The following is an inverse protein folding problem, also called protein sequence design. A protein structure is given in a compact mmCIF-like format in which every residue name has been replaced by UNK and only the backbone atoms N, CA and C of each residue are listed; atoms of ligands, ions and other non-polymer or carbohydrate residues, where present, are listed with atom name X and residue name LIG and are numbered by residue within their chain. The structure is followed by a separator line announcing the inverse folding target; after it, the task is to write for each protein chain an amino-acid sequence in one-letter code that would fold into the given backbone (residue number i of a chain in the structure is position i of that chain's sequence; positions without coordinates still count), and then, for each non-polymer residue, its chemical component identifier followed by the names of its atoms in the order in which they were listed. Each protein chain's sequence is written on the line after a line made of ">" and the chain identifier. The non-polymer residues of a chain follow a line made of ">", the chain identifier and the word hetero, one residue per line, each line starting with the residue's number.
data_IF_161271111527
#
_entry.id   IF_161271111527
#
_cell.length_a   1.000
_cell.length_b   1.000
_cell.length_c   1.000
_cell.angle_alpha   90.00
_cell.angle_beta   90.00
_cell.angle_gamma   90.00
#
_symmetry.space_group_name_H-M   'P 1'
#
loop_
_entity.id
_entity.type
_entity.pdbx_description
1 polymer ?
#
# COMPACT_ATOMS: atom_id res chain seq x y z
N UNK A 1 -0.86 -7.94 7.10
CA UNK A 1 -0.10 -9.09 7.39
C UNK A 1 1.84 -8.38 8.11
N UNK A 2 1.81 -8.88 9.08
CA UNK A 2 3.63 -8.41 9.63
C UNK A 2 4.65 -9.27 9.42
N UNK A 3 5.60 -9.20 9.17
CA UNK A 3 6.62 -9.95 9.11
C UNK A 3 7.25 -10.17 10.32
N UNK A 4 6.52 -11.12 11.39
CA UNK A 4 6.80 -10.93 12.73
C UNK A 4 7.79 -12.10 13.13
N UNK A 5 7.60 -13.26 12.55
CA UNK A 5 8.37 -14.62 13.43
C UNK A 5 9.82 -14.58 12.85
N UNK A 6 9.99 -14.09 11.90
CA UNK A 6 11.90 -14.48 11.59
C UNK A 6 12.26 -12.84 11.96
N UNK A 7 13.07 -12.11 12.79
CA UNK A 7 13.61 -11.72 12.81
C UNK A 7 14.84 -11.14 11.99
N UNK A 8 15.02 -12.33 10.92
CA UNK A 8 15.88 -12.23 9.86
C UNK A 8 15.71 -12.99 8.66
N UNK A 9 14.40 -12.44 7.69
CA UNK A 9 13.96 -13.27 6.89
C UNK A 9 15.35 -13.43 5.78
N UNK A 10 15.75 -14.80 5.51
CA UNK A 10 17.09 -15.12 4.98
C UNK A 10 16.24 -15.06 3.83
N UNK A 11 16.52 -14.80 2.74
CA UNK A 11 16.46 -15.09 1.56
C UNK A 11 17.32 -15.89 0.75
N UNK A 12 17.73 -17.24 0.61
CA UNK A 12 18.68 -18.03 0.08
C UNK A 12 18.69 -17.55 -1.11
N UNK A 13 19.51 -16.69 -2.39
CA UNK A 13 19.87 -16.52 -3.26
C UNK A 13 21.12 -17.89 -3.57
N UNK A 14 20.58 -18.75 -4.26
CA UNK A 14 21.09 -19.79 -5.13
C UNK A 14 21.88 -19.23 -6.60
N UNK A 15 22.99 -18.43 -6.31
CA UNK A 15 23.63 -18.47 -7.60
C UNK A 15 25.06 -19.74 -7.83
N UNK A 16 24.79 -19.96 -9.16
CA UNK A 16 25.12 -21.12 -9.85
C UNK A 16 26.66 -21.73 -9.61
N UNK A 17 27.12 -20.73 -8.49
CA UNK A 17 28.57 -20.79 -8.12
C UNK A 17 29.04 -20.64 -6.85
N UNK A 18 28.31 -20.51 -6.03
CA UNK A 18 28.42 -20.80 -4.22
C UNK A 18 27.19 -20.07 -3.41
N UNK A 19 26.69 -20.80 -2.88
CA UNK A 19 25.66 -20.74 -1.31
C UNK A 19 26.22 -19.33 -0.66
N UNK A 20 26.45 -18.13 -1.45
CA UNK A 20 26.27 -16.87 -0.72
C UNK A 20 24.89 -16.41 0.22
N UNK A 21 24.24 -17.00 0.60
CA UNK A 21 22.92 -16.54 1.97
C UNK A 21 23.24 -15.09 2.32
N UNK A 22 22.71 -14.40 1.44
CA UNK A 22 22.90 -13.18 1.99
C UNK A 22 21.39 -12.63 3.10
N UNK A 23 21.41 -12.00 3.81
CA UNK A 23 20.09 -11.80 4.65
C UNK A 23 19.13 -10.43 4.24
N UNK A 24 18.32 -10.61 4.44
CA UNK A 24 17.36 -9.50 4.35
C UNK A 24 16.51 -8.91 5.32
N UNK A 25 17.33 -7.97 6.22
CA UNK A 25 16.51 -7.18 7.61
C UNK A 25 15.19 -6.64 7.03
N UNK A 26 14.11 -7.51 6.80
CA UNK A 26 12.49 -7.31 7.02
C UNK A 26 12.32 -7.17 8.30
N UNK A 27 12.53 -7.05 9.39
CA UNK A 27 11.56 -6.92 10.45
C UNK A 27 10.49 -5.97 10.91
N UNK A 28 9.23 -6.11 11.30
CA UNK A 28 8.67 -4.99 11.35
C UNK A 28 7.98 -4.67 10.51
N UNK A 29 8.53 -4.90 8.57
CA UNK A 29 7.98 -4.31 7.51
C UNK A 29 6.28 -5.00 7.19
N UNK A 30 5.57 -4.38 6.82
CA UNK A 30 4.03 -4.81 6.55
C UNK A 30 3.63 -4.99 5.19
N UNK A 31 2.97 -6.23 5.05
CA UNK A 31 2.55 -5.99 3.28
C UNK A 31 1.96 -5.03 2.75
N UNK A 32 2.54 -4.79 1.07
CA UNK A 32 1.65 -3.78 0.96
C UNK A 32 0.45 -3.74 -0.07
N UNK A 33 -0.08 -2.23 -0.22
CA UNK A 33 -1.34 -2.49 -0.74
C UNK A 33 -2.47 -2.37 -0.08
N UNK A 34 -2.32 -3.03 1.03
CA UNK A 34 -3.85 -2.96 2.08
C UNK A 34 -3.59 -1.95 3.25
N UNK A 35 -4.66 -1.10 3.12
CA UNK A 35 -4.96 -0.69 4.47
C UNK A 35 -4.79 -1.86 5.68
N UNK A 36 -4.10 -1.01 6.86
CA UNK A 36 -4.21 -1.66 8.35
C UNK A 36 -4.87 -1.10 9.01
N UNK A 37 -6.09 0.13 8.43
CA UNK A 37 -6.91 0.65 8.95
C UNK A 37 -8.20 0.47 7.88
N UNK A 38 -9.22 0.22 8.08
CA UNK A 38 -10.47 0.83 7.02
C UNK A 38 -11.57 0.68 7.55
N UNK A 39 -12.09 2.00 7.92
CA UNK A 39 -13.76 1.99 8.49
C UNK A 39 -14.01 2.31 7.00
N UNK A 40 -15.49 1.91 7.16
CA UNK A 40 -16.85 1.87 6.37
C UNK A 40 -18.20 2.37 7.56
N UNK A 41 -18.82 3.22 6.46
CA UNK A 41 -20.03 3.91 7.21
C UNK A 41 -20.95 3.78 5.78
N UNK A 42 -22.12 3.20 6.07
CA UNK A 42 -23.13 3.25 4.73
C UNK A 42 -24.50 3.12 5.55
N UNK A 43 -25.13 4.93 4.36
CA UNK A 43 -26.82 4.86 4.37
C UNK A 43 -27.32 4.54 3.80
N UNK A 44 -28.23 3.35 3.51
CA UNK A 44 -29.26 3.14 3.17
C UNK A 44 -30.67 3.27 2.87
N UNK A 45 -32.24 3.90 2.10
CA UNK A 45 -32.74 4.29 1.88
C UNK A 45 -33.51 3.90 0.98
N UNK A 46 -34.56 3.24 1.27
CA UNK A 46 -35.71 2.77 0.08
C UNK A 46 -36.86 3.38 0.44
N UNK A 47 -37.84 3.72 -1.08
CA UNK A 47 -38.98 4.27 -0.68
C UNK A 47 -39.65 3.61 -2.06
N UNK A 48 -41.10 3.28 -2.01
CA UNK A 48 -41.54 3.28 -3.43
C UNK A 48 -40.75 2.62 -4.87
N UNK A 49 -39.75 1.58 -3.98
CA UNK A 49 -39.07 0.78 -5.38
C UNK A 49 -37.97 1.98 -5.46
N UNK A 50 -37.80 3.28 -5.12
CA UNK A 50 -36.26 3.66 -5.33
C UNK A 50 -35.52 3.29 -4.45
N UNK A 51 -34.18 2.75 -4.31
CA UNK A 51 -33.35 2.48 -3.55
C UNK A 51 -32.00 4.02 -3.77
N UNK A 52 -31.77 4.08 -2.42
CA UNK A 52 -30.12 5.48 -2.70
C UNK A 52 -29.18 4.19 -1.46
N UNK A 53 -28.15 4.41 -2.19
CA UNK A 53 -26.92 4.38 -0.99
C UNK A 53 -26.03 5.47 -1.00
N UNK A 54 -25.48 5.92 -0.14
CA UNK A 54 -24.03 6.28 0.07
C UNK A 54 -23.38 5.74 0.90
N UNK A 55 -21.95 5.53 0.41
CA UNK A 55 -20.93 4.56 1.57
C UNK A 55 -19.76 5.91 1.41
N UNK A 56 -19.35 6.52 2.81
CA UNK A 56 -18.04 6.48 2.99
C UNK A 56 -16.99 5.63 3.18
N UNK A 57 -15.89 5.92 3.12
CA UNK A 57 -15.03 4.66 2.91
C UNK A 57 -13.39 5.82 3.64
N UNK A 58 -12.83 5.58 4.76
CA UNK A 58 -11.36 5.72 5.48
C UNK A 58 -10.62 4.80 5.21
N UNK A 59 -9.51 5.02 4.82
CA UNK A 59 -8.56 3.94 4.58
C UNK A 59 -7.07 4.88 5.50
N UNK A 60 -6.48 4.29 6.33
CA UNK A 60 -4.73 4.20 6.81
C UNK A 60 -4.13 3.56 7.21
N UNK A 61 -2.80 3.79 6.75
CA UNK A 61 -1.96 2.55 7.36
C UNK A 61 -1.38 1.62 6.17
N UNK A 62 -1.99 2.76 5.31
CA UNK A 62 -1.12 1.84 3.58
C UNK A 62 0.13 1.97 3.44
N UNK A 63 1.18 1.13 3.32
CA UNK A 63 2.52 0.90 3.28
C UNK A 63 2.92 0.50 1.76
N UNK A 64 3.63 1.00 1.17
CA UNK A 64 4.52 1.01 -0.01
C UNK A 64 5.58 -0.73 -0.01
N UNK A 65 5.42 -1.33 -1.04
CA UNK A 65 6.35 -2.23 -1.10
C UNK A 65 7.78 -2.03 -1.06
N UNK A 66 8.08 -2.71 -0.11
CA UNK A 66 9.66 -2.25 -0.26
C UNK A 66 10.49 -3.32 -1.03
N UNK A 67 11.60 -2.74 -1.38
CA UNK A 67 13.14 -3.68 -2.36
C UNK A 67 13.73 -4.15 -0.69
N UNK A 68 13.61 -5.69 -1.23
CA UNK A 68 14.39 -6.51 -0.59
C UNK A 68 15.95 -5.86 -0.73
N UNK A 69 16.28 -5.76 -1.73
CA UNK A 69 17.43 -5.25 -2.26
C UNK A 69 17.83 -4.85 -1.49
N UNK A 70 17.56 -3.72 -1.30
CA UNK A 70 18.14 -1.76 0.00
C UNK A 70 18.00 -2.67 1.53
N UNK A 71 17.76 -3.60 1.65
CA UNK A 71 17.68 -4.57 2.85
C UNK A 71 18.90 -5.46 2.88
N UNK A 72 19.24 -5.99 1.44
CA UNK A 72 20.28 -7.33 2.02
C UNK A 72 21.80 -6.75 2.98
N UNK A 73 22.19 -7.60 3.75
CA UNK A 73 23.63 -7.45 4.71
C UNK A 73 24.81 -6.83 3.86
N UNK A 74 24.67 -7.69 2.90
CA UNK A 74 26.07 -7.02 1.92
C UNK A 74 25.75 -5.89 1.27
N UNK A 75 24.50 -5.23 0.54
CA UNK A 75 24.29 -3.64 0.67
C UNK A 75 24.52 -2.46 2.02
N UNK A 76 23.84 -3.07 3.02
CA UNK A 76 24.14 -2.44 4.09
C UNK A 76 25.25 -2.16 4.80
N UNK A 77 26.05 -3.39 4.31
CA UNK A 77 27.34 -3.24 5.02
C UNK A 77 27.96 -2.19 4.28
N UNK A 78 27.88 -2.17 2.68
CA UNK A 78 28.53 -1.43 2.24
C UNK A 78 28.60 0.19 2.34
N UNK A 79 27.36 0.66 2.86
CA UNK A 79 26.67 1.64 3.27
C UNK A 79 27.45 2.68 4.72
N UNK A 80 27.83 1.80 5.03
CA UNK A 80 28.44 1.61 6.36
C UNK A 80 27.52 1.58 7.26
N UNK A 81 27.77 0.84 8.38
CA UNK A 81 27.24 0.40 9.63
C UNK A 81 27.26 2.20 10.81
N UNK A 82 26.08 2.15 11.18
CA UNK A 82 25.90 3.21 12.18
C UNK A 82 26.62 2.54 13.52
N UNK A 83 26.74 3.68 14.48
CA UNK A 83 27.13 2.70 16.21
C UNK A 83 25.97 3.39 17.05
N UNK A 84 25.78 2.61 17.65
CA UNK A 84 24.86 2.70 18.91
C UNK A 84 25.41 3.92 19.58
N UNK A 85 24.55 4.05 21.24
CA UNK A 85 25.28 5.15 22.21
C UNK A 85 26.39 3.82 23.16
N UNK A 86 26.18 2.65 22.59
CA UNK A 86 27.34 2.29 23.67
C UNK A 86 28.48 2.28 22.61
N UNK A 87 28.56 2.35 21.29
CA UNK A 87 29.98 2.02 19.61
C UNK A 87 29.61 0.84 19.50
N UNK A 88 28.42 0.12 19.69
CA UNK A 88 28.45 -1.31 18.38
C UNK A 88 28.12 -0.96 17.55
N UNK A 89 28.17 -1.70 16.27
CA UNK A 89 27.86 -1.55 15.22
C UNK A 89 26.31 -1.22 14.68
N UNK A 90 25.89 -0.60 14.40
CA UNK A 90 24.70 -0.92 14.09
C UNK A 90 24.26 -0.31 12.44
N UNK A 91 23.28 -1.85 12.05
CA UNK A 91 23.23 -1.76 10.38
C UNK A 91 21.88 -0.52 10.42
N UNK A 92 21.98 0.41 9.52
CA UNK A 92 20.89 1.48 9.11
C UNK A 92 19.94 0.93 7.84
N UNK A 93 19.01 0.49 8.54
CA UNK A 93 18.14 -0.71 7.75
C UNK A 93 16.89 0.34 7.16
N UNK A 94 16.63 0.68 5.88
CA UNK A 94 15.83 1.49 5.89
C UNK A 94 14.50 1.21 5.92
N UNK A 95 13.66 2.28 6.19
CA UNK A 95 12.03 2.21 6.92
C UNK A 95 11.40 1.49 5.91
N UNK A 96 9.92 1.48 6.19
CA UNK A 96 9.41 1.21 4.81
C UNK A 96 8.51 2.16 5.39
N UNK A 97 7.97 3.09 4.03
CA UNK A 97 7.57 4.55 3.69
C UNK A 97 5.86 3.68 3.85
N UNK A 98 5.06 4.69 4.67
CA UNK A 98 3.73 4.98 5.29
C UNK A 98 3.44 5.88 4.06
N UNK A 99 2.34 5.74 3.70
CA UNK A 99 1.35 6.57 3.11
C UNK A 99 -0.11 7.19 3.93
N UNK A 100 0.00 8.42 3.49
CA UNK A 100 -1.33 9.47 4.04
C UNK A 100 -2.18 8.46 3.97
N UNK A 101 -3.05 8.63 4.40
CA UNK A 101 -4.67 8.31 5.19
C UNK A 101 -5.71 9.48 4.02
N UNK A 102 -7.07 8.47 3.41
CA UNK A 102 -7.68 9.55 2.71
C UNK A 102 -9.21 8.96 2.86
N UNK A 103 -9.85 9.91 2.56
CA UNK A 103 -11.64 9.15 2.25
C UNK A 103 -12.18 9.21 1.09
N UNK A 104 -12.71 8.38 0.80
CA UNK A 104 -13.82 8.21 -0.79
C UNK A 104 -15.13 8.30 -0.83
N UNK A 105 -16.16 8.21 -1.07
CA UNK A 105 -17.68 8.61 -1.19
C UNK A 105 -18.09 7.94 -2.48
N UNK A 106 -18.46 7.17 -2.07
CA UNK A 106 -19.22 6.25 -3.27
C UNK A 106 -21.36 6.22 -2.89
N UNK A 107 -21.59 6.32 -4.05
CA UNK A 107 -23.50 6.51 -3.96
C UNK A 107 -24.09 5.35 -5.10
N UNK A 108 -24.91 4.82 -4.72
CA UNK A 108 -25.95 4.40 -5.46
C UNK A 108 -27.77 5.16 -5.57
N UNK A 109 -27.69 4.93 -7.06
CA UNK A 109 -29.43 5.30 -6.93
C UNK A 109 -30.17 3.97 -8.11
N UNK A 110 -30.77 3.67 -7.44
CA UNK A 110 -31.73 2.63 -8.62
C UNK A 110 -33.42 2.68 -8.37
N UNK A 111 -33.77 2.07 -9.52
CA UNK A 111 -35.41 2.28 -9.67
C UNK A 111 -35.61 0.71 -9.96
N UNK A 112 -36.27 0.10 -8.88
CA UNK A 112 -37.38 -1.08 -9.03
C UNK A 112 -38.75 -0.69 -9.69
N UNK A 113 -38.60 -1.39 -10.84
CA UNK A 113 -40.05 -0.77 -11.63
C UNK A 113 -41.00 -2.14 -11.88
N UNK A 114 -41.85 -2.80 -11.40
CA UNK A 114 -42.61 -3.89 -11.28
C UNK A 114 -43.63 -3.63 -12.41
N UNK A 115 -43.74 -4.50 -13.92
CA UNK A 115 -44.20 -4.25 -14.91
C UNK A 115 -45.85 -5.00 -14.90
N UNK A 116 -46.93 -4.73 -15.88
CA UNK A 116 -47.67 -5.60 -15.72
C UNK A 116 -47.30 -6.92 -16.16
N UNK A 117 -47.68 -8.41 -15.76
CA UNK A 117 -47.72 -9.74 -16.61
C UNK A 117 -46.30 -10.15 -15.24
N UNK A 118 -46.09 -9.87 -14.75
CA UNK A 118 -45.57 -10.69 -13.40
C UNK A 118 -43.61 -9.92 -13.67
N UNK A 119 -43.41 -9.22 -14.73
CA UNK A 119 -42.06 -8.88 -15.11
C UNK A 119 -41.52 -7.92 -14.34
N UNK A 120 -40.34 -7.42 -14.11
CA UNK A 120 -39.95 -6.61 -13.26
C UNK A 120 -38.68 -5.76 -14.33
N UNK A 121 -38.20 -4.23 -14.40
CA UNK A 121 -36.73 -4.02 -14.90
C UNK A 121 -36.27 -3.40 -13.45
N UNK A 122 -35.03 -3.44 -13.09
CA UNK A 122 -34.14 -2.84 -12.17
C UNK A 122 -33.03 -2.11 -13.14
N UNK A 123 -33.29 -0.65 -12.46
CA UNK A 123 -32.33 0.14 -13.16
C UNK A 123 -31.04 0.41 -11.54
N UNK A 124 -29.61 0.14 -12.31
CA UNK A 124 -29.20 0.76 -11.02
C UNK A 124 -27.87 1.99 -11.76
N UNK A 125 -27.62 2.70 -11.22
CA UNK A 125 -26.89 4.20 -11.60
C UNK A 125 -25.69 3.70 -10.41
N UNK A 126 -24.69 3.53 -10.41
CA UNK A 126 -23.36 3.37 -9.39
C UNK A 126 -22.37 4.44 -9.54
N UNK A 127 -21.83 5.22 -9.14
CA UNK A 127 -21.27 6.60 -8.98
C UNK A 127 -20.28 6.55 -7.99
N UNK A 128 -18.83 6.22 -8.27
CA UNK A 128 -17.69 5.61 -7.33
C UNK A 128 -16.60 7.00 -7.31
N UNK A 129 -16.00 7.38 -6.47
CA UNK A 129 -15.51 8.47 -5.65
C UNK A 129 -15.77 9.95 -6.24
N UNK A 130 -16.85 9.86 -5.26
CA UNK A 130 -17.72 11.33 -6.08
C UNK A 130 -17.22 12.10 -5.70
N UNK A 131 -16.57 12.13 -4.81
CA UNK A 131 -15.59 13.47 -4.53
C UNK A 131 -14.27 13.71 -5.32
N UNK A 132 -14.25 12.96 -6.24
CA UNK A 132 -12.98 12.91 -6.91
C UNK A 132 -11.33 12.79 -6.52
N UNK A 133 -11.27 12.22 -5.72
CA UNK A 133 -10.60 12.25 -4.86
C UNK A 133 -8.92 11.43 -5.42
N UNK A 134 -8.40 11.67 -6.15
CA UNK A 134 -7.51 11.70 -7.36
C UNK A 134 -5.94 11.74 -6.50
N UNK A 135 -5.93 12.38 -5.74
CA UNK A 135 -4.56 12.42 -4.76
C UNK A 135 -4.61 11.68 -4.03
N UNK A 136 -5.25 10.09 -3.55
CA UNK A 136 -5.19 9.48 -2.52
C UNK A 136 -4.16 8.32 -3.16
N UNK A 137 -3.03 8.12 -2.63
CA UNK A 137 -2.43 7.19 -2.95
C UNK A 137 -2.74 6.07 -2.16
N UNK A 138 -3.01 4.59 -3.14
CA UNK A 138 -3.54 3.54 -2.76
C UNK A 138 -2.73 2.28 -2.64
N UNK A 139 -1.08 2.38 -3.10
CA UNK A 139 0.12 1.64 -2.45
C UNK A 139 1.16 1.97 -3.51
N UNK A 140 2.28 1.42 -3.72
CA UNK A 140 3.51 1.59 -4.31
C UNK A 140 4.10 0.73 -4.35
N UNK A 141 5.57 0.87 -4.57
CA UNK A 141 6.92 0.19 -4.81
C UNK A 141 8.43 1.34 -4.56
N UNK A 142 8.85 0.99 -3.29
CA UNK A 142 10.53 1.29 -3.66
C UNK A 142 10.97 0.59 -5.44
N UNK A 143 12.16 1.92 -5.76
CA UNK A 143 12.63 1.20 -7.02
C UNK A 143 14.07 0.85 -6.34
N UNK A 144 14.49 -0.59 -7.13
CA UNK A 144 15.61 -0.71 -7.10
C UNK A 144 17.07 -0.02 -7.47
N UNK A 145 16.49 0.90 -8.49
CA UNK A 145 17.66 1.50 -9.03
C UNK A 145 17.79 2.77 -7.94
N UNK A 146 17.86 3.13 -7.05
CA UNK A 146 18.14 4.57 -6.13
C UNK A 146 19.46 4.63 -6.05
N UNK A 147 19.61 5.47 -6.24
CA UNK A 147 21.09 6.13 -6.40
C UNK A 147 21.68 6.19 -4.90
N UNK A 148 20.96 6.02 -4.10
CA UNK A 148 21.25 5.89 -2.80
C UNK A 148 22.58 5.26 -2.30
N UNK A 149 23.48 4.15 -2.99
CA UNK A 149 24.73 3.68 -3.04
C UNK A 149 25.64 3.96 -3.84
N UNK A 150 25.78 4.91 -4.12
CA UNK A 150 26.97 5.92 -4.79
C UNK A 150 27.92 5.62 -4.03
N UNK A 151 29.44 5.28 -4.47
CA UNK A 151 30.70 5.07 -3.83
C UNK A 151 31.09 6.67 -2.11
N UNK A 152 30.71 6.22 -1.52
CA UNK A 152 31.54 6.92 -0.18
C UNK A 152 30.16 7.81 0.55
N UNK A 153 29.40 7.96 -0.06
CA UNK A 153 28.08 8.84 0.68
C UNK A 153 27.46 8.05 1.48
N UNK A 154 27.38 7.79 3.04
CA UNK A 154 27.25 6.95 4.13
C UNK A 154 25.75 7.14 4.36
N UNK A 155 25.11 7.86 3.51
CA UNK A 155 23.22 8.23 3.66
C UNK A 155 23.02 7.16 3.19
N UNK A 156 22.31 6.53 3.92
CA UNK A 156 20.73 5.48 3.89
C UNK A 156 20.28 6.20 4.24
N UNK A 157 18.92 6.75 2.88
CA UNK A 157 17.90 7.65 3.00
C UNK A 157 16.77 6.27 3.86
N UNK A 158 16.57 7.24 4.37
CA UNK A 158 15.58 6.50 5.45
C UNK A 158 13.73 5.98 4.45
N UNK A 159 14.33 6.45 3.18
CA UNK A 159 12.96 5.54 2.26
C UNK A 159 13.72 6.25 0.84
N UNK A 160 13.12 5.22 -0.06
CA UNK A 160 13.40 5.50 -1.42
C UNK A 160 13.50 6.69 -2.17
N UNK A 161 14.20 7.29 -2.72
CA UNK A 161 13.80 9.25 -3.91
C UNK A 161 13.13 8.60 -4.81
N UNK A 162 12.58 6.93 -5.49
CA UNK A 162 12.37 6.97 -6.51
C UNK A 162 11.33 6.41 -6.61
N UNK A 163 10.39 5.95 -5.51
CA UNK A 163 9.13 5.14 -4.95
C UNK A 163 8.45 5.51 -5.98
N UNK A 164 7.39 4.36 -6.56
CA UNK A 164 6.54 4.86 -7.33
C UNK A 164 5.04 4.64 -6.43
N UNK A 165 4.06 5.44 -7.16
CA UNK A 165 2.92 5.31 -6.37
C UNK A 165 1.48 5.01 -6.99
N UNK A 166 0.71 3.96 -6.40
CA UNK A 166 -0.45 3.92 -7.17
C UNK A 166 -1.65 4.74 -6.36
N UNK A 167 -2.54 5.18 -7.10
CA UNK A 167 -3.36 6.66 -7.06
C UNK A 167 -5.07 5.49 -7.06
N UNK A 168 -5.76 6.38 -6.40
CA UNK A 168 -7.26 6.57 -6.71
C UNK A 168 -7.77 6.34 -8.03
N UNK A 169 -8.73 5.98 -7.69
CA UNK A 169 -9.20 5.90 -9.60
C UNK A 169 -10.28 7.39 -9.64
N UNK A 170 -10.01 7.77 -10.43
CA UNK A 170 -11.01 9.03 -10.75
C UNK A 170 -12.62 8.77 -10.42
N UNK A 171 -13.45 9.90 -10.30
CA UNK A 171 -14.88 9.52 -10.15
C UNK A 171 -15.18 8.63 -11.58
N UNK A 172 -16.13 7.79 -11.24
CA UNK A 172 -16.66 7.08 -12.75
C UNK A 172 -18.08 6.88 -11.92
N UNK A 173 -18.87 6.31 -13.40
CA UNK A 173 -20.56 5.84 -13.31
C UNK A 173 -20.64 4.87 -13.75
N UNK A 174 -21.79 3.87 -13.32
CA UNK A 174 -22.11 2.78 -14.29
C UNK A 174 -23.84 2.71 -14.39
N UNK A 175 -24.05 2.54 -15.39
CA UNK A 175 -25.45 2.29 -15.67
C UNK A 175 -25.72 0.89 -15.22
#
# INVERSE_FOLDING_TARGET
>A
AKYTNNPDAVLTYESENESNLDRVYAKGMRANGTPLSAYSLALDYNVKGWFFNLTGNYYDRVYIDFSSYRRLGSVLDKNGAGVDANGNPVLNVPGQEKLDGGFMLDASIGKYIRLRNGKSISLNLSLTNILNNTDLRTGGFEQNRDDNYKDGDARVYKFSKNSKYFYAFPFNAFL
#
